data_IF_193773685512
#
_entry.id   IF_193773685512
#
_cell.length_a   1.000
_cell.length_b   1.000
_cell.length_c   1.000
_cell.angle_alpha   90.00
_cell.angle_beta   90.00
_cell.angle_gamma   90.00
#
_symmetry.space_group_name_H-M   'P 1'
#
loop_
_entity.id
_entity.type
_entity.pdbx_description
1 polymer ?
#
# COMPACT_ATOMS: atom_id res chain seq x y z
N UNK A 1 -7.39 2.86 -23.69
CA UNK A 1 -6.32 3.49 -22.76
C UNK A 1 -6.61 2.50 -21.86
N UNK A 2 -5.72 1.70 -21.15
CA UNK A 2 -5.57 0.85 -20.08
C UNK A 2 -5.47 2.17 -18.85
N UNK A 3 -6.47 2.06 -18.28
CA UNK A 3 -5.47 2.81 -16.96
C UNK A 3 -4.53 2.51 -15.69
N UNK A 4 -3.99 3.04 -15.35
CA UNK A 4 -3.14 2.80 -14.59
C UNK A 4 -3.95 2.29 -13.04
N UNK A 5 -4.15 1.11 -12.55
CA UNK A 5 -4.14 0.71 -11.68
C UNK A 5 -3.71 0.91 -10.29
N UNK A 6 -4.12 1.40 -9.40
CA UNK A 6 -3.42 1.72 -7.72
C UNK A 6 -4.00 1.16 -6.73
N UNK A 7 -3.70 0.02 -5.87
CA UNK A 7 -4.25 -0.33 -4.10
C UNK A 7 -3.86 0.25 -3.34
N UNK A 8 -4.51 0.98 -2.27
CA UNK A 8 -3.87 1.59 -1.37
C UNK A 8 -4.65 0.74 -0.41
N UNK A 9 -3.26 -0.08 0.62
CA UNK A 9 -3.92 -1.10 1.67
C UNK A 9 -3.48 -0.47 2.74
N UNK A 10 -4.41 -0.33 4.05
CA UNK A 10 -3.98 -0.07 5.22
C UNK A 10 -3.59 1.20 5.34
N UNK A 11 -3.53 1.98 6.63
CA UNK A 11 -2.93 3.15 7.16
C UNK A 11 -3.97 4.19 7.71
N UNK A 12 -3.92 5.48 7.54
CA UNK A 12 -4.39 6.47 8.35
C UNK A 12 -5.53 7.18 7.71
N UNK A 13 -5.64 8.44 8.06
CA UNK A 13 -6.46 9.58 7.26
C UNK A 13 -5.71 9.89 5.91
N UNK A 14 -4.13 9.85 6.35
CA UNK A 14 -3.26 10.69 5.08
C UNK A 14 -3.84 9.81 3.73
N UNK A 15 -3.88 8.39 4.00
CA UNK A 15 -4.33 7.65 2.77
C UNK A 15 -5.59 7.66 2.61
N UNK A 16 -6.38 8.24 3.25
CA UNK A 16 -7.87 8.54 2.23
C UNK A 16 -7.94 9.71 1.61
N UNK A 17 -6.85 10.84 2.17
CA UNK A 17 -6.40 11.80 1.16
C UNK A 17 -6.13 11.15 -0.12
N UNK A 18 -4.69 10.34 0.48
CA UNK A 18 -4.33 9.87 -0.82
C UNK A 18 -5.24 9.32 -2.31
N UNK A 19 -6.40 8.17 -1.80
CA UNK A 19 -7.04 8.29 -2.42
C UNK A 19 -7.54 9.07 -3.29
N UNK A 20 -8.10 10.14 -2.91
CA UNK A 20 -8.85 11.08 -3.49
C UNK A 20 -8.04 11.52 -4.70
N UNK A 21 -6.89 12.18 -4.21
CA UNK A 21 -5.75 12.39 -5.26
C UNK A 21 -5.84 11.24 -6.89
N UNK A 22 -5.86 10.34 -6.40
CA UNK A 22 -5.26 9.44 -7.46
C UNK A 22 -6.32 9.49 -8.17
N UNK A 23 -7.87 9.33 -7.60
CA UNK A 23 -9.41 9.39 -7.96
C UNK A 23 -9.29 10.92 -9.02
N UNK A 24 -8.77 11.81 -8.68
CA UNK A 24 -9.25 13.05 -9.11
C UNK A 24 -8.18 13.01 -10.44
N UNK A 25 -7.21 12.57 -10.54
CA UNK A 25 -5.92 12.30 -11.57
C UNK A 25 -6.45 11.42 -12.34
N UNK A 26 -7.48 10.40 -12.40
CA UNK A 26 -8.01 10.00 -13.31
C UNK A 26 -7.22 8.14 -12.87
N UNK A 27 -6.82 8.10 -11.67
CA UNK A 27 -6.66 6.47 -12.00
C UNK A 27 -6.86 5.34 -11.41
N UNK A 28 -7.28 4.11 -12.04
CA UNK A 28 -8.46 3.06 -11.16
C UNK A 28 -7.65 2.83 -10.12
N UNK A 29 -8.30 3.48 -8.76
CA UNK A 29 -8.01 3.79 -7.32
C UNK A 29 -8.77 2.47 -6.57
N UNK A 30 -8.01 1.36 -5.74
CA UNK A 30 -8.82 0.25 -5.00
C UNK A 30 -8.55 0.85 -3.70
N UNK A 31 -9.44 0.67 -2.80
CA UNK A 31 -9.06 0.61 -1.08
C UNK A 31 -9.36 -1.13 -0.52
N UNK A 32 -7.65 -1.26 0.50
CA UNK A 32 -8.23 -2.28 1.10
C UNK A 32 -7.91 -1.94 2.38
N UNK A 33 -8.66 -2.49 3.28
CA UNK A 33 -8.00 -2.53 4.95
C UNK A 33 -8.44 -0.72 5.42
N UNK A 34 -9.35 -0.03 5.13
CA UNK A 34 -9.63 0.98 5.75
C UNK A 34 -11.53 0.92 5.72
N UNK A 35 -11.58 1.70 6.70
CA UNK A 35 -13.58 1.96 6.79
C UNK A 35 -13.25 3.14 7.18
N UNK A 36 -14.30 3.75 6.69
CA UNK A 36 -13.99 5.36 6.24
C UNK A 36 -14.96 6.34 5.63
N UNK A 37 -15.93 6.75 6.04
CA UNK A 37 -17.14 7.70 5.17
C UNK A 37 -16.93 8.82 4.32
N UNK A 38 -15.00 8.99 4.40
CA UNK A 38 -14.85 10.00 3.69
C UNK A 38 -13.74 9.14 1.96
N UNK A 39 -13.77 8.12 2.54
CA UNK A 39 -13.18 7.38 1.30
C UNK A 39 -14.53 7.85 -0.15
N UNK A 40 -13.32 8.27 -1.28
CA UNK A 40 -13.89 8.49 -2.77
C UNK A 40 -14.78 7.88 -3.03
N UNK A 41 -16.13 8.30 -3.50
CA UNK A 41 -17.15 7.27 -4.12
C UNK A 41 -16.76 6.58 -5.07
N UNK A 42 -15.48 7.02 -6.01
CA UNK A 42 -14.69 6.63 -7.19
C UNK A 42 -14.05 5.56 -6.90
N UNK A 43 -13.97 5.67 -5.74
CA UNK A 43 -12.70 4.45 -5.45
C UNK A 43 -13.56 3.29 -4.98
N UNK A 44 -12.42 2.11 -5.70
CA UNK A 44 -13.44 -0.12 -5.82
C UNK A 44 -12.89 0.02 -4.41
N UNK A 45 -13.75 -0.26 -3.49
CA UNK A 45 -13.50 -1.18 -2.42
C UNK A 45 -12.92 -2.64 -2.48
N UNK A 46 -11.54 -2.81 -2.32
CA UNK A 46 -11.67 -4.29 -2.64
C UNK A 46 -12.16 -5.38 -1.46
N UNK A 47 -12.72 -5.87 -1.85
CA UNK A 47 -12.95 -7.00 -0.80
C UNK A 47 -12.40 -8.12 0.25
N UNK A 48 -11.20 -8.29 -1.23
CA UNK A 48 -9.79 -9.38 -0.90
C UNK A 48 -8.39 -8.81 -1.18
N UNK A 49 -7.35 -9.53 -0.70
CA UNK A 49 -6.12 -9.22 -0.98
C UNK A 49 -6.23 -9.79 -2.59
N UNK A 50 -6.89 -10.64 -2.93
CA UNK A 50 -6.50 -10.58 -4.22
C UNK A 50 -6.98 -9.99 -5.55
N UNK A 51 -7.67 -9.10 -5.07
CA UNK A 51 -8.43 -7.89 -5.58
C UNK A 51 -6.88 -6.87 -5.90
N UNK A 52 -6.24 -6.75 -4.53
CA UNK A 52 -4.98 -5.85 -4.18
C UNK A 52 -4.14 -6.30 -5.19
N UNK A 53 -3.83 -7.54 -5.42
CA UNK A 53 -2.40 -8.29 -6.20
C UNK A 53 -3.08 -8.30 -7.64
N UNK A 54 -4.49 -7.41 -8.39
CA UNK A 54 -4.79 -7.50 -9.62
C UNK A 54 -3.97 -5.80 -9.95
N UNK A 55 -4.11 -5.11 -9.01
CA UNK A 55 -3.40 -3.82 -9.48
C UNK A 55 -1.67 -3.65 -9.76
N UNK A 56 -1.61 -2.70 -10.22
CA UNK A 56 -0.15 -2.02 -11.15
C UNK A 56 0.41 -2.35 -10.03
N UNK A 57 0.41 -1.18 -8.93
CA UNK A 57 0.75 -0.31 -7.85
C UNK A 57 -0.07 -0.85 -6.73
N UNK A 58 1.12 -0.85 -5.52
CA UNK A 58 0.34 -1.33 -4.20
C UNK A 58 1.00 -0.35 -3.19
N UNK A 59 0.25 0.57 -2.70
CA UNK A 59 0.58 1.43 -1.86
C UNK A 59 0.52 0.84 -0.56
N UNK A 60 1.37 0.84 0.22
CA UNK A 60 1.01 0.21 1.77
C UNK A 60 1.11 1.14 3.04
N UNK A 61 0.87 1.20 4.15
CA UNK A 61 0.42 1.89 5.03
C UNK A 61 2.10 2.49 5.54
N UNK A 62 1.90 3.72 6.11
CA UNK A 62 2.85 4.25 6.62
C UNK A 62 2.65 4.44 8.36
N UNK A 63 3.52 4.04 9.37
CA UNK A 63 4.69 2.82 9.19
C UNK A 63 3.70 1.20 8.43
N UNK A 64 4.44 0.71 7.54
CA UNK A 64 4.53 -0.77 7.06
C UNK A 64 3.88 -1.28 7.82
N UNK A 65 4.22 -1.94 9.23
CA UNK A 65 3.75 -2.26 10.34
C UNK A 65 4.24 -1.57 11.81
N UNK A 66 3.54 -2.23 12.66
CA UNK A 66 4.03 -1.72 14.02
C UNK A 66 3.98 -2.90 15.26
N UNK A 67 3.26 -4.08 14.67
CA UNK A 67 3.60 -5.36 15.46
C UNK A 67 4.57 -6.11 14.62
N UNK A 68 5.17 -6.25 13.60
CA UNK A 68 5.98 -7.04 13.11
C UNK A 68 5.64 -8.08 11.93
N UNK A 69 4.06 -8.45 12.54
CA UNK A 69 3.41 -9.45 11.61
C UNK A 69 2.32 -8.53 11.02
N UNK A 70 1.38 -7.69 11.14
CA UNK A 70 0.63 -6.74 10.21
C UNK A 70 0.56 -5.92 9.82
N UNK A 71 0.06 -5.59 8.83
CA UNK A 71 0.19 -4.25 8.53
C UNK A 71 -0.51 -3.69 9.55
N UNK A 72 -0.28 -2.22 9.04
CA UNK A 72 -0.72 -0.39 10.05
C UNK A 72 -2.28 -0.46 9.51
N UNK A 73 -3.68 -0.78 10.38
CA UNK A 73 -4.49 -0.80 9.66
C UNK A 73 -5.52 0.03 10.67
N UNK A 74 -5.20 1.14 11.04
CA UNK A 74 -5.86 1.86 12.10
C UNK A 74 -7.28 2.35 12.24
N UNK A 75 -7.39 2.43 11.02
CA UNK A 75 -9.06 2.71 10.37
C UNK A 75 -9.87 1.14 10.08
N UNK A 76 -9.60 0.28 10.35
CA UNK A 76 -10.35 -0.96 9.63
C UNK A 76 -10.25 -2.10 11.20
N UNK A 77 -11.00 -2.88 11.18
CA UNK A 77 -11.01 -4.08 12.19
C UNK A 77 -10.48 -5.31 11.13
N UNK A 78 -10.04 -5.06 10.17
CA UNK A 78 -9.37 -6.15 8.84
C UNK A 78 -7.80 -6.10 9.84
N UNK A 79 -7.70 -7.32 10.23
CA UNK A 79 -5.69 -7.52 10.56
C UNK A 79 -5.25 -8.53 8.94
N UNK A 80 -4.40 -7.65 8.53
CA UNK A 80 -3.81 -8.24 7.15
C UNK A 80 -2.49 -8.74 7.51
N UNK A 81 -2.05 -10.27 7.76
CA UNK A 81 -0.82 -10.23 7.95
C UNK A 81 0.17 -9.91 6.88
N UNK A 82 1.92 -9.68 6.69
CA UNK A 82 2.63 -9.56 6.39
C UNK A 82 2.74 -10.40 5.44
N UNK A 83 2.45 -11.85 5.46
CA UNK A 83 3.12 -12.93 4.83
C UNK A 83 1.58 -13.22 3.73
N UNK A 84 0.68 -12.82 4.21
CA UNK A 84 -0.40 -13.10 3.41
C UNK A 84 -0.51 -12.00 2.07
N UNK A 85 -0.14 -10.49 2.73
CA UNK A 85 -0.17 -9.81 1.99
C UNK A 85 0.89 -10.20 0.69
N UNK A 86 1.72 -10.10 1.39
CA UNK A 86 3.55 -10.45 0.20
C UNK A 86 3.07 -11.60 -0.88
N UNK A 87 1.57 -12.68 -0.25
CA UNK A 87 1.78 -13.43 -1.16
C UNK A 87 0.65 -13.50 -2.65
N UNK A 88 0.24 -12.39 -2.18
CA UNK A 88 -1.04 -11.88 -2.97
C UNK A 88 -0.60 -9.89 -4.08
N UNK A 89 0.89 -9.97 -3.74
CA UNK A 89 1.49 -8.66 -4.36
C UNK A 89 2.45 -8.82 -5.36
N UNK A 90 2.55 -10.36 -5.48
CA UNK A 90 3.72 -11.15 -6.29
C UNK A 90 3.64 -9.77 -7.63
N UNK A 91 3.08 -9.86 -8.55
CA UNK A 91 2.83 -9.22 -9.85
C UNK A 91 2.80 -7.37 -9.91
N UNK A 92 2.84 -6.77 -8.13
CA UNK A 92 2.22 -5.75 -8.01
C UNK A 92 3.83 -5.27 -7.93
N UNK A 93 4.07 -3.33 -8.38
CA UNK A 93 5.12 -2.52 -7.61
C UNK A 93 4.49 -2.32 -6.39
N UNK A 94 5.53 -2.17 -5.36
CA UNK A 94 4.70 -1.87 -4.19
C UNK A 94 5.80 -0.46 -3.83
N UNK A 95 4.97 0.08 -3.10
CA UNK A 95 5.42 1.62 -2.58
C UNK A 95 5.26 1.58 -1.14
N UNK A 96 6.39 1.69 -0.79
CA UNK A 96 6.45 1.37 1.19
C UNK A 96 7.15 1.78 1.52
N UNK A 97 7.07 2.42 3.13
CA UNK A 97 7.94 2.99 3.39
C UNK A 97 8.07 2.64 4.97
N UNK A 98 9.17 3.46 5.66
CA UNK A 98 8.94 3.06 7.57
C UNK A 98 9.29 1.78 7.33
N UNK A 99 10.14 0.97 6.79
CA UNK A 99 10.18 -0.80 7.06
C UNK A 99 11.55 -1.01 7.77
N UNK A 100 10.89 -2.23 8.56
CA UNK A 100 11.91 -2.88 9.42
C UNK A 100 12.67 -3.34 9.04
N UNK A 101 13.70 -4.04 9.75
CA UNK A 101 14.49 -5.00 8.84
C UNK A 101 14.28 -6.58 8.45
N UNK A 102 13.33 -6.49 9.25
CA UNK A 102 12.85 -8.39 8.96
C UNK A 102 11.75 -8.18 7.59
N UNK A 103 11.20 -7.37 8.05
CA UNK A 103 10.16 -6.73 6.96
C UNK A 103 11.27 -7.29 5.44
N UNK A 104 12.21 -6.07 5.31
CA UNK A 104 13.28 -5.94 3.95
C UNK A 104 13.83 -7.33 3.84
N UNK A 105 14.13 -8.04 4.31
CA UNK A 105 14.53 -9.56 3.83
C UNK A 105 13.66 -10.69 3.52
N UNK A 106 12.63 -9.98 4.06
CA UNK A 106 11.52 -10.73 3.49
C UNK A 106 10.85 -10.30 2.44
N UNK A 107 11.23 -9.22 1.59
CA UNK A 107 10.32 -8.70 0.62
C UNK A 107 11.87 -9.10 -0.59
N UNK A 108 13.00 -8.90 0.00
CA UNK A 108 14.04 -9.59 -0.88
C UNK A 108 14.40 -10.81 -1.18
N UNK A 109 13.82 -11.52 0.16
CA UNK A 109 13.79 -13.56 0.02
C UNK A 109 12.80 -13.54 -1.10
N UNK A 110 11.74 -13.03 -1.21
CA UNK A 110 10.18 -12.94 -2.02
C UNK A 110 10.49 -12.54 -3.34
N UNK A 111 11.54 -11.95 -3.54
CA UNK A 111 12.11 -11.32 -5.01
C UNK A 111 10.88 -10.28 -4.99
N UNK A 112 9.95 -9.58 -4.27
CA UNK A 112 9.18 -8.91 -5.07
C UNK A 112 9.64 -7.46 -5.40
N UNK A 113 9.02 -6.51 -6.06
CA UNK A 113 9.42 -5.26 -6.74
C UNK A 113 8.79 -4.50 -5.56
N UNK A 114 9.68 -3.39 -4.71
CA UNK A 114 9.24 -2.41 -3.84
C UNK A 114 10.42 -1.09 -4.04
N UNK A 115 9.38 -0.17 -3.79
CA UNK A 115 10.84 0.98 -3.41
C UNK A 115 10.23 1.20 -2.12
N UNK A 116 11.21 2.00 -0.94
CA UNK A 116 11.21 1.90 0.09
C UNK A 116 10.95 4.00 0.21
N UNK A 117 10.23 4.51 0.06
CA UNK A 117 9.55 5.74 -0.07
C UNK A 117 10.94 6.96 0.91
N UNK A 118 10.65 7.03 2.38
CA UNK A 118 11.40 6.81 2.77
C UNK A 118 12.71 6.78 2.81
N UNK A 119 13.82 6.10 2.18
CA UNK A 119 15.02 6.25 1.95
C UNK A 119 15.24 7.12 0.87
N UNK A 120 14.18 6.90 -0.46
CA UNK A 120 14.72 7.82 -1.20
C UNK A 120 14.33 9.27 -1.00
N UNK A 121 13.39 9.77 -0.09
CA UNK A 121 13.52 11.21 0.10
C UNK A 121 14.76 11.35 1.28
N UNK A 122 15.83 10.59 2.23
CA UNK A 122 16.89 10.80 2.26
C UNK A 122 17.55 10.81 1.34
N UNK A 123 18.01 9.98 0.27
CA UNK A 123 19.02 10.23 -0.54
C UNK A 123 18.74 11.16 -1.16
N UNK A 124 17.60 11.96 -1.51
CA UNK A 124 17.41 13.24 -2.03
C UNK A 124 18.08 14.71 -1.50
N UNK A 125 17.65 14.36 0.11
CA UNK A 125 17.74 15.62 0.62
C UNK A 125 19.18 15.56 0.88
N UNK A 126 20.22 14.50 0.98
CA UNK A 126 21.27 14.37 1.15
C UNK A 126 22.32 14.64 -0.33
N UNK A 127 21.62 14.47 -1.37
CA UNK A 127 21.91 15.10 -3.03
C UNK A 127 21.79 16.44 -3.01
N UNK A 128 20.84 17.43 -2.35
CA UNK A 128 19.96 18.51 -2.61
C UNK A 128 21.60 19.50 -1.84
#
# INVERSE_FOLDING_TARGET
>A
MSNTSIAIVGGDLRFIRLAKILCDKGFETWVYGITHPDIPKEAHLATSLEDVGKCQYVVGPIPFTRDGKNLFTPLSNTHISIELFMENVKDSFLCLSVLKKDVIKLLEARQLRYKDLLAMDEVAVLNA
#
